data_IF_094743910055
#
_entry.id   IF_094743910055
#
_cell.length_a   1.000
_cell.length_b   1.000
_cell.length_c   1.000
_cell.angle_alpha   90.00
_cell.angle_beta   90.00
_cell.angle_gamma   90.00
#
_symmetry.space_group_name_H-M   'P 1'
#
loop_
_entity.id
_entity.type
_entity.pdbx_description
1 polymer ?
#
# COMPACT_ATOMS: atom_id res chain seq x y z
N UNK A 1 -14.71 8.51 -5.69
CA UNK A 1 -15.14 7.67 -4.80
C UNK A 1 -13.46 7.48 -4.12
N UNK A 2 -13.31 8.10 -3.09
CA UNK A 2 -11.95 8.23 -2.38
C UNK A 2 -11.62 6.70 -1.44
N UNK A 3 -10.20 6.37 -2.11
CA UNK A 3 -10.12 4.66 -2.29
C UNK A 3 -10.33 4.53 -0.16
N UNK A 4 -10.90 3.52 -0.12
CA UNK A 4 -10.79 3.28 1.41
C UNK A 4 -9.78 3.37 1.96
N UNK A 5 -9.18 4.48 2.76
CA UNK A 5 -8.13 4.39 3.71
C UNK A 5 -8.03 2.70 4.58
N UNK A 6 -7.12 1.87 4.65
CA UNK A 6 -6.60 1.02 5.44
C UNK A 6 -7.07 0.67 6.82
N UNK A 7 -7.11 1.72 7.19
CA UNK A 7 -8.50 1.56 8.52
C UNK A 7 -9.45 1.04 8.39
N UNK A 8 -9.83 -0.45 8.40
CA UNK A 8 -10.72 -1.03 8.96
C UNK A 8 -11.22 -2.27 7.13
N UNK A 9 -10.31 -2.47 6.54
CA UNK A 9 -10.72 -3.32 5.42
C UNK A 9 -10.29 -4.64 5.75
N UNK A 10 -8.76 -4.53 6.16
CA UNK A 10 -7.98 -5.81 6.03
C UNK A 10 -8.08 -6.27 7.80
N UNK A 11 -7.92 -7.79 7.50
CA UNK A 11 -8.17 -8.43 9.10
C UNK A 11 -6.00 -8.18 9.32
N UNK A 12 -5.74 -8.40 10.86
CA UNK A 12 -4.36 -8.60 11.11
C UNK A 12 -3.91 -9.57 10.16
N UNK A 13 -2.66 -9.54 9.81
CA UNK A 13 -2.33 -10.48 8.83
C UNK A 13 -1.25 -9.89 7.88
N UNK A 14 -0.63 -10.59 7.02
CA UNK A 14 0.45 -10.63 5.70
C UNK A 14 0.31 -10.89 4.24
N UNK A 15 0.34 -10.06 3.50
CA UNK A 15 -0.54 -9.51 2.23
C UNK A 15 0.93 -9.94 1.36
N UNK A 16 0.47 -10.48 0.16
CA UNK A 16 1.78 -9.79 -0.74
C UNK A 16 0.76 -8.74 -1.67
N UNK A 17 1.48 -8.03 -2.15
CA UNK A 17 1.19 -6.61 -2.84
C UNK A 17 1.97 -6.17 -4.09
N UNK A 18 1.19 -5.65 -5.16
CA UNK A 18 2.12 -4.67 -6.35
C UNK A 18 1.20 -3.72 -6.13
N UNK A 19 2.18 -2.34 -6.32
CA UNK A 19 1.44 -0.67 -6.74
C UNK A 19 1.16 -0.90 -7.89
N UNK A 20 -0.39 -0.17 -7.79
CA UNK A 20 -0.80 0.29 -8.80
C UNK A 20 -1.07 1.89 -9.22
N UNK A 21 -0.73 2.32 -7.94
CA UNK A 21 -0.68 4.25 -7.91
C UNK A 21 0.32 4.56 -7.05
N UNK A 22 1.13 5.66 -7.21
CA UNK A 22 1.25 6.48 -6.40
C UNK A 22 1.15 7.59 -6.32
N UNK A 23 1.15 8.64 -5.68
CA UNK A 23 1.02 9.93 -6.03
C UNK A 23 1.82 10.86 -3.96
N UNK A 24 2.31 11.54 -4.16
CA UNK A 24 2.96 12.43 -3.33
C UNK A 24 1.92 13.77 -2.88
N UNK A 25 1.80 14.10 -1.29
CA UNK A 25 0.85 15.76 -1.05
C UNK A 25 1.75 16.42 -1.47
N UNK A 26 0.85 17.58 -0.87
CA UNK A 26 1.77 18.85 -0.77
C UNK A 26 2.82 18.91 0.43
N UNK A 27 2.75 18.02 1.02
CA UNK A 27 3.37 17.64 2.42
C UNK A 27 4.44 16.86 2.02
N UNK A 28 4.89 15.82 1.15
CA UNK A 28 5.88 15.13 0.86
C UNK A 28 5.78 13.45 1.31
N UNK A 29 4.37 13.45 1.49
CA UNK A 29 4.01 12.34 2.28
C UNK A 29 3.66 11.28 0.54
N UNK A 30 4.12 10.34 0.86
CA UNK A 30 3.98 9.45 -0.54
C UNK A 30 2.75 8.26 -0.70
N UNK A 31 1.66 8.53 -0.74
CA UNK A 31 0.47 8.00 -0.80
C UNK A 31 0.49 7.11 -1.68
N UNK A 32 -0.04 5.36 -1.19
CA UNK A 32 0.49 4.28 -2.47
C UNK A 32 -1.07 3.32 -2.34
N UNK A 33 -1.17 3.21 -3.71
CA UNK A 33 -2.00 2.06 -3.62
C UNK A 33 -1.73 0.96 -4.01
N UNK A 34 -2.11 -0.40 -3.13
CA UNK A 34 -1.51 -1.52 -3.44
C UNK A 34 -2.71 -2.75 -3.47
N UNK A 35 -2.47 -3.64 -4.87
CA UNK A 35 -3.84 -4.46 -4.90
C UNK A 35 -2.96 -5.61 -4.06
N UNK A 36 -3.95 -6.45 -3.51
CA UNK A 36 -3.83 -7.86 -3.27
C UNK A 36 -3.74 -9.12 -4.13
N UNK A 37 -2.35 -9.31 -3.79
CA UNK A 37 -2.31 -10.99 -5.03
C UNK A 37 -2.78 -12.28 -4.69
N UNK A 38 -3.16 -12.58 -3.23
CA UNK A 38 -3.89 -14.06 -2.96
C UNK A 38 -4.37 -13.77 -1.80
N UNK A 39 -5.34 -14.45 -1.45
CA UNK A 39 -5.78 -14.94 -0.58
C UNK A 39 -7.23 -14.19 -0.20
N UNK A 40 -7.81 -14.44 0.57
CA UNK A 40 -9.50 -14.06 0.71
C UNK A 40 -9.56 -12.34 0.61
N UNK A 41 -8.76 -11.72 0.56
CA UNK A 41 -8.70 -10.24 -0.14
C UNK A 41 -8.50 -10.35 -1.24
N UNK A 42 -7.84 -11.15 -2.41
CA UNK A 42 -7.32 -11.11 -3.86
C UNK A 42 -8.32 -9.76 -4.26
N UNK A 43 -7.35 -9.53 -5.05
CA UNK A 43 -8.03 -7.92 -5.94
C UNK A 43 -8.80 -6.58 -5.09
N UNK A 44 -8.35 -6.50 -3.83
CA UNK A 44 -9.13 -5.66 -3.28
C UNK A 44 -7.70 -4.66 -2.96
N UNK A 45 -8.10 -3.21 -3.76
CA UNK A 45 -7.05 -1.92 -3.66
C UNK A 45 -7.40 -1.32 -2.67
N UNK A 46 -5.97 -1.24 -1.71
CA UNK A 46 -5.59 -0.43 -0.73
C UNK A 46 -4.61 0.92 -0.75
N UNK A 47 -5.05 1.92 0.46
CA UNK A 47 -4.24 3.10 -0.13
C UNK A 47 -3.42 2.84 1.33
N UNK A 48 -2.17 3.07 0.98
CA UNK A 48 -1.13 2.93 2.28
C UNK A 48 -0.35 4.54 2.23
N UNK A 49 -0.37 4.77 3.08
CA UNK A 49 -0.08 6.42 3.95
C UNK A 49 1.32 6.14 4.20
N UNK A 50 2.76 6.13 2.89
CA UNK A 50 3.86 5.40 2.98
C UNK A 50 4.88 6.96 3.79
N UNK A 51 5.57 6.97 4.79
CA UNK A 51 6.24 7.94 5.23
C UNK A 51 7.82 7.22 4.75
N UNK A 52 8.61 8.44 4.33
CA UNK A 52 10.00 8.12 3.99
C UNK A 52 10.57 7.86 3.21
N UNK A 53 9.64 7.19 1.95
CA UNK A 53 10.01 6.79 0.61
C UNK A 53 10.48 8.08 -0.23
N UNK A 54 12.33 7.69 0.17
CA UNK A 54 13.39 8.75 -1.12
C UNK A 54 13.18 8.27 -2.70
N UNK A 55 11.93 7.77 -2.94
CA UNK A 55 11.82 7.86 -4.27
C UNK A 55 10.50 8.43 -4.76
N UNK A 56 10.95 8.79 -6.14
CA UNK A 56 9.66 9.24 -7.04
C UNK A 56 8.64 8.45 -7.14
N UNK A 57 7.35 9.09 -7.14
CA UNK A 57 6.17 8.02 -6.75
C UNK A 57 6.29 7.13 -7.83
N UNK A 58 6.73 7.41 -9.10
CA UNK A 58 6.49 6.88 -10.96
C UNK A 58 7.38 6.16 -10.83
N UNK A 59 8.39 5.79 -10.08
CA UNK A 59 8.96 4.83 -9.95
C UNK A 59 8.64 3.61 -9.24
N UNK A 60 7.75 3.91 -8.42
CA UNK A 60 7.14 2.59 -7.44
C UNK A 60 6.35 2.03 -8.30
N UNK A 61 5.40 2.14 -9.61
CA UNK A 61 4.18 1.81 -10.54
C UNK A 61 5.10 0.36 -10.40
N UNK A 62 4.01 -0.56 -10.42
CA UNK A 62 4.42 -2.40 -10.81
C UNK A 62 5.04 -2.72 -9.47
N UNK A 63 6.06 -1.99 -8.48
CA UNK A 63 6.69 -2.50 -7.52
C UNK A 63 6.05 -3.70 -6.88
N UNK A 64 6.73 -4.99 -7.31
CA UNK A 64 6.04 -5.91 -5.26
C UNK A 64 6.58 -5.20 -4.39
N UNK A 65 5.30 -6.14 -3.22
CA UNK A 65 6.09 -5.73 -1.76
C UNK A 65 4.61 -6.47 -0.98
N UNK A 66 5.62 -6.51 0.29
CA UNK A 66 4.60 -6.86 1.47
C UNK A 66 3.51 -5.60 2.16
N UNK A 67 2.73 -6.13 2.49
CA UNK A 67 1.98 -5.69 3.16
C UNK A 67 1.49 -6.25 4.45
N UNK A 68 1.74 -5.60 5.78
CA UNK A 68 1.74 -6.67 7.29
C UNK A 68 0.58 -5.49 7.93
N UNK A 69 0.07 -5.79 8.71
CA UNK A 69 -1.09 -5.02 9.35
C UNK A 69 -1.22 -5.76 10.93
N UNK A 70 -0.79 -5.13 11.94
CA UNK A 70 -0.50 -5.64 13.19
C UNK A 70 -1.24 -4.51 13.94
N UNK A 71 -2.04 -5.20 14.98
CA UNK A 71 -2.98 -4.33 15.71
C UNK A 71 -3.74 -3.08 14.97
N UNK A 72 -4.07 -3.50 13.80
CA UNK A 72 -4.77 -2.55 12.89
C UNK A 72 -3.56 -1.63 12.02
N UNK A 73 -2.72 -1.80 12.29
CA UNK A 73 -1.63 -0.79 12.06
C UNK A 73 -0.89 -1.29 10.80
N UNK A 74 -0.74 -0.73 9.66
CA UNK A 74 -0.13 -1.03 8.22
C UNK A 74 0.86 -0.73 8.36
N UNK A 75 1.92 -1.64 7.92
CA UNK A 75 3.26 -1.13 7.39
C UNK A 75 3.77 -2.25 5.71
N UNK A 76 4.35 -1.39 4.61
CA UNK A 76 4.75 -1.53 3.64
C UNK A 76 5.75 -1.65 3.75
N UNK A 77 6.38 -2.91 3.05
CA UNK A 77 8.08 -3.08 2.38
C UNK A 77 7.64 -2.96 0.72
N UNK A 78 8.49 -2.61 -0.24
CA UNK A 78 8.25 -2.84 -1.29
C UNK A 78 9.75 -3.67 -1.82
N UNK A 79 9.82 -4.20 -2.49
CA UNK A 79 10.99 -4.98 -3.19
C UNK A 79 11.94 -3.92 -4.05
N UNK A 80 13.27 -4.36 -4.36
CA UNK A 80 14.33 -3.87 -5.08
C UNK A 80 14.05 -4.32 -6.80
#
# INVERSE_FOLDING_TARGET
MDPPTLRGVLSDGTYDVLVVDADDDAEGVVHVEVTILAGEHKGEVVRVAATGLQRDPLDLLAAPGTLTVADGSPSLVLED
#
